data_IF_149976661867
#
_entry.id   IF_149976661867
#
_cell.length_a   1.000
_cell.length_b   1.000
_cell.length_c   1.000
_cell.angle_alpha   90.00
_cell.angle_beta   90.00
_cell.angle_gamma   90.00
#
_symmetry.space_group_name_H-M   'P 1'
#
loop_
_entity.id
_entity.type
_entity.pdbx_description
1 polymer ?
#
# COMPACT_ATOMS: atom_id res chain seq x y z
N UNK A 1 -22.59 -7.97 -8.43
CA UNK A 1 -21.58 -8.49 -8.98
C UNK A 1 -19.90 -8.03 -7.59
N UNK A 2 -20.08 -7.33 -6.94
CA UNK A 2 -18.89 -6.96 -6.10
C UNK A 2 -19.28 -7.62 -4.57
N UNK A 3 -20.29 -8.00 -4.30
CA UNK A 3 -20.98 -8.52 -3.51
C UNK A 3 -20.33 -10.02 -2.63
N UNK A 4 -20.52 -10.66 -3.99
CA UNK A 4 -19.50 -11.65 -4.33
C UNK A 4 -17.96 -12.31 -4.19
N UNK A 5 -17.29 -11.30 -4.36
CA UNK A 5 -15.91 -11.29 -4.29
C UNK A 5 -15.03 -11.10 -2.79
N UNK A 6 -16.09 -10.33 -2.63
CA UNK A 6 -15.62 -9.80 -0.78
C UNK A 6 -16.69 -10.85 0.52
N UNK A 7 -17.49 -11.76 -0.06
CA UNK A 7 -18.02 -12.35 0.85
C UNK A 7 -17.01 -13.71 1.77
N UNK A 8 -17.02 -13.33 2.54
CA UNK A 8 -16.26 -13.65 3.99
C UNK A 8 -14.91 -14.57 3.90
N UNK A 9 -14.70 -14.99 2.60
CA UNK A 9 -13.87 -16.24 2.36
C UNK A 9 -12.57 -15.92 2.13
N UNK A 10 -11.76 -15.90 3.32
CA UNK A 10 -10.38 -15.35 3.35
C UNK A 10 -9.68 -15.89 2.22
N UNK A 11 -9.95 -16.82 1.57
CA UNK A 11 -9.24 -17.90 0.78
C UNK A 11 -9.28 -17.10 -0.35
N UNK A 12 -10.49 -16.45 -0.91
CA UNK A 12 -10.64 -15.48 -2.10
C UNK A 12 -10.06 -14.25 -2.13
N UNK A 13 -9.81 -13.77 -0.88
CA UNK A 13 -9.03 -12.43 -0.57
C UNK A 13 -7.57 -12.85 -1.21
N UNK A 14 -7.14 -13.62 0.05
CA UNK A 14 -5.50 -14.22 -0.16
C UNK A 14 -5.40 -14.11 -1.85
N UNK A 15 -6.26 -14.95 -2.45
CA UNK A 15 -5.96 -15.43 -3.78
C UNK A 15 -5.65 -14.32 -4.97
N UNK A 16 -6.97 -13.45 -4.76
CA UNK A 16 -7.33 -11.80 -5.61
C UNK A 16 -6.16 -10.63 -5.46
N UNK A 17 -5.13 -10.88 -3.86
CA UNK A 17 -4.01 -10.32 -3.98
C UNK A 17 -2.78 -11.22 -4.68
N UNK A 18 -2.73 -12.55 -4.05
CA UNK A 18 -1.72 -13.12 -4.42
C UNK A 18 -1.35 -13.39 -6.01
N UNK A 19 -2.47 -13.50 -6.63
CA UNK A 19 -2.22 -13.62 -8.06
C UNK A 19 -1.80 -12.85 -9.03
N UNK A 20 -2.12 -11.79 -8.50
CA UNK A 20 -1.82 -10.21 -9.67
C UNK A 20 -0.28 -10.36 -9.17
N UNK A 21 0.30 -10.79 -7.93
CA UNK A 21 1.69 -10.71 -7.68
C UNK A 21 2.57 -11.43 -8.22
N UNK A 22 2.01 -12.89 -8.30
CA UNK A 22 2.76 -14.15 -9.34
C UNK A 22 2.90 -13.56 -10.67
N UNK A 23 1.53 -12.89 -11.25
CA UNK A 23 1.88 -12.88 -12.76
C UNK A 23 2.67 -11.69 -12.83
N UNK A 24 2.58 -10.56 -12.31
CA UNK A 24 3.79 -9.57 -11.92
C UNK A 24 5.46 -10.11 -11.80
N UNK A 25 5.46 -11.31 -10.69
CA UNK A 25 6.70 -11.88 -10.72
C UNK A 25 7.17 -12.74 -12.23
N UNK A 26 6.14 -13.79 -12.88
CA UNK A 26 6.28 -14.23 -13.53
C UNK A 26 6.36 -13.09 -14.96
N UNK A 27 6.29 -12.29 -15.36
CA UNK A 27 6.42 -11.06 -16.19
C UNK A 27 7.69 -10.83 -15.92
N UNK A 28 7.94 -10.66 -14.70
CA UNK A 28 9.73 -9.95 -14.46
C UNK A 28 10.69 -11.32 -15.10
N UNK A 29 10.81 -12.18 -14.45
CA UNK A 29 11.21 -13.81 -14.31
C UNK A 29 11.20 -14.08 -15.83
N UNK A 30 10.66 -13.96 -16.60
CA UNK A 30 10.21 -15.00 -17.98
C UNK A 30 11.45 -13.73 -19.31
N UNK A 31 11.71 -12.17 -18.84
CA UNK A 31 12.41 -11.97 -19.21
C UNK A 31 11.98 -11.76 -21.04
N UNK A 32 10.54 -12.62 -21.72
CA UNK A 32 10.12 -12.52 -23.00
C UNK A 32 8.91 -11.26 -23.20
N UNK A 33 8.46 -11.09 -21.78
CA UNK A 33 7.44 -9.95 -21.14
C UNK A 33 8.58 -8.52 -20.53
N UNK A 34 9.79 -8.30 -20.96
CA UNK A 34 10.21 -7.30 -20.12
C UNK A 34 9.26 -5.94 -20.68
N UNK A 35 8.79 -5.77 -21.85
CA UNK A 35 8.28 -4.46 -22.51
C UNK A 35 6.54 -4.03 -22.26
N UNK A 36 6.33 -5.66 -22.02
CA UNK A 36 4.83 -5.78 -20.93
C UNK A 36 5.39 -4.96 -19.17
N UNK A 37 6.10 -5.58 -18.50
CA UNK A 37 6.24 -5.26 -17.66
C UNK A 37 6.84 -3.86 -17.30
N UNK A 38 7.04 -3.39 -18.13
CA UNK A 38 7.77 -2.00 -18.69
C UNK A 38 6.74 -0.99 -18.37
N UNK A 39 5.61 -1.67 -19.48
CA UNK A 39 4.25 -0.40 -19.60
C UNK A 39 3.38 -0.90 -18.57
N UNK A 40 3.53 -1.95 -17.80
CA UNK A 40 2.35 -2.00 -16.69
C UNK A 40 2.39 -1.26 -15.25
N UNK A 41 4.63 -1.07 -15.04
CA UNK A 41 4.91 -0.32 -13.98
C UNK A 41 5.02 1.39 -14.73
N UNK A 42 4.88 2.05 -15.83
CA UNK A 42 4.80 2.84 -15.76
C UNK A 42 3.66 3.39 -16.48
N UNK A 43 3.16 2.80 -17.76
CA UNK A 43 2.34 3.90 -18.69
C UNK A 43 0.62 3.36 -18.32
N UNK A 44 0.98 2.25 -17.74
CA UNK A 44 -0.41 1.70 -17.21
C UNK A 44 -1.12 2.31 -15.96
N UNK A 45 0.37 2.50 -14.99
CA UNK A 45 0.04 3.06 -13.43
C UNK A 45 -0.59 4.63 -13.81
N UNK A 46 0.32 5.41 -14.57
CA UNK A 46 0.29 6.59 -14.67
C UNK A 46 -1.86 6.41 -15.35
N UNK A 47 -1.71 5.91 -16.27
CA UNK A 47 -3.17 5.59 -17.12
C UNK A 47 -4.01 5.71 -15.92
N UNK A 48 -4.13 4.64 -14.95
CA UNK A 48 -4.89 3.71 -14.00
C UNK A 48 -4.97 4.97 -13.05
N UNK A 49 -3.87 5.96 -12.74
CA UNK A 49 -3.78 6.67 -11.56
C UNK A 49 -4.69 7.76 -11.72
N UNK A 50 -4.63 8.26 -12.94
CA UNK A 50 -5.56 9.61 -13.59
C UNK A 50 -6.82 8.94 -13.88
N UNK A 51 -7.11 8.11 -14.28
CA UNK A 51 -8.60 7.30 -13.84
C UNK A 51 -9.23 7.14 -12.66
N UNK A 52 -8.57 7.19 -11.88
CA UNK A 52 -8.86 6.92 -10.41
C UNK A 52 -8.75 8.34 -9.79
N UNK A 53 -8.03 9.10 -9.78
CA UNK A 53 -8.19 10.42 -9.36
C UNK A 53 -9.62 11.21 -10.21
N UNK A 54 -9.46 10.91 -11.45
CA UNK A 54 -10.57 11.86 -11.59
C UNK A 54 -11.75 11.14 -11.62
N UNK A 55 -12.21 10.20 -11.48
CA UNK A 55 -13.35 9.21 -10.83
C UNK A 55 -13.90 9.20 -9.43
N UNK A 56 -12.36 9.55 -8.13
CA UNK A 56 -12.41 9.61 -7.23
C UNK A 56 -13.05 11.06 -6.75
N UNK A 57 -12.41 11.95 -7.98
CA UNK A 57 -12.59 13.29 -7.90
C UNK A 57 -14.25 13.65 -8.27
N UNK A 58 -14.62 13.51 -9.14
CA UNK A 58 -16.04 12.97 -9.99
C UNK A 58 -16.95 13.02 -8.23
N UNK A 59 -16.85 11.86 -7.95
CA UNK A 59 -17.46 12.02 -6.59
C UNK A 59 -17.74 12.49 -5.63
N UNK A 60 -16.43 13.53 -5.26
CA UNK A 60 -16.32 14.35 -4.21
C UNK A 60 -17.41 15.71 -4.56
N UNK A 61 -18.64 15.48 -4.35
CA UNK A 61 -19.53 17.13 -4.54
C UNK A 61 -19.62 17.43 -3.11
N UNK A 62 -19.51 18.74 -3.04
CA UNK A 62 -19.32 19.90 -1.88
C UNK A 62 -20.24 19.29 -0.76
N UNK A 63 -21.56 19.37 -0.98
CA UNK A 63 -22.61 19.18 -0.52
C UNK A 63 -22.84 18.32 0.65
N UNK A 64 -21.97 17.04 -0.19
CA UNK A 64 -21.93 15.25 0.71
C UNK A 64 -20.50 15.15 1.04
N UNK A 65 -19.30 15.78 0.39
CA UNK A 65 -17.82 16.06 1.28
C UNK A 65 -17.85 17.07 2.18
N UNK A 66 -18.69 17.76 2.46
CA UNK A 66 -18.38 19.25 3.49
C UNK A 66 -18.70 18.56 4.53
N UNK A 67 -19.48 17.37 4.99
CA UNK A 67 -20.29 17.28 5.79
C UNK A 67 -19.51 17.06 7.29
N UNK A 68 -19.55 17.32 8.37
CA UNK A 68 -19.14 16.53 9.63
C UNK A 68 -18.36 15.63 9.86
N UNK A 69 -19.77 14.82 9.48
CA UNK A 69 -18.95 13.56 9.41
C UNK A 69 -17.74 12.92 8.71
N UNK A 70 -17.53 13.45 7.46
CA UNK A 70 -16.89 13.12 6.45
C UNK A 70 -15.32 13.75 6.98
N UNK A 71 -15.72 14.90 7.46
CA UNK A 71 -14.13 15.64 7.62
C UNK A 71 -14.15 14.61 9.26
N UNK A 72 -14.81 14.42 9.92
CA UNK A 72 -14.48 13.18 11.16
C UNK A 72 -13.90 11.95 10.38
N UNK A 73 -14.30 11.53 9.62
CA UNK A 73 -13.63 10.28 8.97
C UNK A 73 -11.79 10.91 8.66
N UNK A 74 -12.46 11.71 7.41
CA UNK A 74 -10.58 12.78 7.36
C UNK A 74 -9.67 12.86 8.47
N UNK A 75 -10.22 13.48 9.20
CA UNK A 75 -9.03 13.57 10.42
C UNK A 75 -8.53 11.96 11.13
N UNK A 76 -9.63 11.82 11.64
CA UNK A 76 -9.27 10.10 12.29
C UNK A 76 -8.50 9.15 10.87
N UNK A 77 -8.48 9.14 9.61
CA UNK A 77 -7.55 8.94 8.79
C UNK A 77 -6.04 9.25 9.23
N UNK A 78 -6.04 10.55 9.06
CA UNK A 78 -4.94 11.49 8.75
C UNK A 78 -4.12 10.72 10.21
N UNK A 79 -4.89 10.31 11.34
CA UNK A 79 -4.26 10.23 12.91
C UNK A 79 -3.77 8.39 12.55
N UNK A 80 -5.03 8.17 11.99
CA UNK A 80 -4.63 6.49 12.08
C UNK A 80 -3.11 6.03 11.06
N UNK A 81 -3.21 7.01 9.79
CA UNK A 81 -1.90 6.78 8.82
C UNK A 81 -0.48 7.38 9.84
N UNK A 82 -0.65 8.10 10.87
CA UNK A 82 0.10 8.49 11.74
C UNK A 82 0.99 7.98 12.51
N UNK A 83 -0.33 7.10 13.24
CA UNK A 83 -0.03 5.79 14.14
C UNK A 83 0.45 4.22 13.32
N UNK A 84 0.14 4.18 12.12
CA UNK A 84 0.14 3.20 11.24
C UNK A 84 1.80 3.36 10.98
N UNK A 85 2.59 4.47 10.55
CA UNK A 85 3.62 5.36 10.58
C UNK A 85 4.90 4.71 11.62
N UNK A 86 4.38 5.33 12.46
CA UNK A 86 5.20 4.77 13.99
C UNK A 86 5.37 3.75 14.36
N UNK A 87 4.25 2.78 14.30
CA UNK A 87 3.91 1.89 14.55
C UNK A 87 5.20 0.55 14.25
N UNK A 88 5.12 0.80 12.43
CA UNK A 88 5.91 0.33 11.33
C UNK A 88 7.59 0.84 11.72
N UNK A 89 7.34 2.10 12.09
CA UNK A 89 9.33 2.23 12.13
C UNK A 89 9.45 1.81 13.68
N UNK A 90 8.84 1.47 14.70
CA UNK A 90 9.12 0.63 15.63
C UNK A 90 9.03 -0.60 15.47
N UNK A 91 8.67 -0.96 14.50
CA UNK A 91 9.08 -2.70 14.21
C UNK A 91 10.14 -2.73 13.79
N UNK A 92 10.31 -2.17 12.58
CA UNK A 92 11.67 -2.13 11.75
C UNK A 92 13.11 -1.67 12.63
N UNK A 93 12.14 -1.11 13.54
CA UNK A 93 13.35 -0.68 14.92
C UNK A 93 13.76 -2.12 15.71
N UNK A 94 12.59 -2.74 15.65
CA UNK A 94 12.84 -4.32 16.74
C UNK A 94 13.93 -5.38 15.81
N UNK A 95 13.34 -5.54 14.25
CA UNK A 95 13.90 -5.89 13.38
C UNK A 95 15.22 -5.87 12.96
N UNK A 96 15.44 -4.64 13.04
CA UNK A 96 17.19 -4.05 12.95
C UNK A 96 17.88 -4.42 14.59
N UNK A 97 17.80 -4.35 15.25
CA UNK A 97 17.79 -4.83 16.80
C UNK A 97 17.91 -6.46 16.47
N UNK A 98 17.33 -7.02 16.09
CA UNK A 98 17.53 -8.61 15.86
C UNK A 98 18.00 -9.21 15.05
N UNK A 99 18.49 -8.59 13.32
CA UNK A 99 19.46 -8.48 12.59
C UNK A 99 20.76 -8.36 12.73
N UNK A 100 21.06 -7.39 13.68
CA UNK A 100 22.20 -7.14 14.16
C UNK A 100 22.45 -5.88 13.34
N UNK A 101 21.62 -5.22 12.66
CA UNK A 101 21.78 -3.92 12.06
C UNK A 101 21.45 -4.02 10.59
N UNK A 102 21.34 -5.16 9.91
CA UNK A 102 20.90 -5.25 8.59
C UNK A 102 19.78 -5.01 7.80
N UNK A 103 19.06 -4.73 8.50
CA UNK A 103 17.47 -3.91 8.06
C UNK A 103 17.30 -2.57 8.51
N UNK A 104 17.58 -1.57 7.71
CA UNK A 104 17.71 -0.35 7.99
C UNK A 104 15.99 -0.12 8.75
N UNK A 105 15.51 0.65 9.79
CA UNK A 105 14.72 1.03 10.49
C UNK A 105 13.05 1.28 9.28
N UNK A 106 13.62 2.45 8.13
CA UNK A 106 12.96 3.06 7.67
C UNK A 106 12.02 2.30 6.83
N UNK A 107 12.31 1.27 6.71
CA UNK A 107 11.71 0.28 5.80
C UNK A 107 9.91 0.04 6.15
N UNK A 108 10.15 0.01 8.01
CA UNK A 108 8.64 -0.05 8.64
C UNK A 108 7.79 0.72 7.96
N UNK A 109 8.16 1.97 7.62
CA UNK A 109 7.56 3.42 7.84
C UNK A 109 6.81 3.12 6.55
N UNK A 110 6.92 2.49 5.61
CA UNK A 110 5.97 2.30 4.32
C UNK A 110 5.08 1.10 4.41
N UNK A 111 5.08 0.59 5.86
CA UNK A 111 3.83 -0.64 6.33
C UNK A 111 2.34 -0.26 6.69
N UNK A 112 2.30 1.30 5.49
CA UNK A 112 0.86 1.78 5.23
C UNK A 112 0.32 1.35 4.20
N UNK A 113 -0.93 1.26 3.97
CA UNK A 113 -1.83 1.02 2.38
C UNK A 113 -1.52 2.13 1.28
N UNK A 114 -0.34 2.47 1.26
CA UNK A 114 -0.26 3.83 0.32
C UNK A 114 0.47 3.42 -0.68
N UNK A 115 0.26 2.32 -1.29
CA UNK A 115 1.36 2.26 -2.37
C UNK A 115 1.36 2.34 -3.69
N UNK A 116 2.54 3.04 -4.47
CA UNK A 116 3.71 2.46 -3.95
C UNK A 116 4.29 3.81 -3.26
N UNK A 117 3.70 4.70 -2.74
CA UNK A 117 3.69 6.29 -2.46
C UNK A 117 4.63 6.26 -0.69
N UNK A 118 4.18 5.00 -0.06
CA UNK A 118 4.99 5.42 1.17
C UNK A 118 6.09 4.91 0.97
N UNK A 119 6.36 3.69 -0.07
CA UNK A 119 7.93 3.02 -0.28
C UNK A 119 8.66 4.42 -0.54
N UNK A 120 8.21 5.02 -1.98
CA UNK A 120 9.34 6.35 -2.37
C UNK A 120 9.57 7.49 -1.31
N UNK A 121 8.37 7.73 -0.21
CA UNK A 121 8.65 8.56 1.07
C UNK A 121 9.68 8.07 1.78
N UNK A 122 9.80 6.94 1.70
CA UNK A 122 10.63 6.26 2.38
C UNK A 122 11.99 6.54 2.00
N UNK A 123 11.92 5.84 0.70
CA UNK A 123 13.24 6.26 0.35
C UNK A 123 14.22 7.63 0.42
N UNK A 124 13.06 8.87 0.02
CA UNK A 124 13.48 9.80 0.08
C UNK A 124 14.24 10.68 1.28
N UNK A 125 13.44 10.16 2.29
CA UNK A 125 13.87 10.28 3.82
C UNK A 125 15.14 10.03 3.82
N UNK A 126 14.95 8.17 3.43
CA UNK A 126 16.67 7.26 3.74
C UNK A 126 17.97 8.40 2.71
N UNK A 127 17.26 8.50 1.74
CA UNK A 127 18.62 9.83 0.78
C UNK A 127 18.90 10.71 1.35
N UNK A 128 17.92 11.80 2.14
CA UNK A 128 18.35 12.43 2.96
C UNK A 128 19.72 12.49 3.65
N UNK A 129 19.66 11.64 4.56
CA UNK A 129 20.79 10.95 5.61
C UNK A 129 21.94 10.31 4.71
N UNK A 130 21.46 9.19 3.85
CA UNK A 130 22.61 8.81 3.40
C UNK A 130 22.11 8.42 1.73
N UNK A 131 23.40 9.65 0.87
CA UNK A 131 22.76 9.06 -0.53
C UNK A 131 22.97 7.58 -1.05
N UNK A 132 23.29 6.67 -0.69
CA UNK A 132 24.05 5.46 -0.88
C UNK A 132 23.14 4.62 -0.29
N UNK A 133 22.31 4.75 -0.05
CA UNK A 133 20.99 4.18 0.59
C UNK A 133 19.98 3.71 -0.13
N UNK A 134 19.57 3.12 -1.03
CA UNK A 134 18.31 2.97 -1.75
C UNK A 134 17.85 1.37 -0.91
N UNK A 135 16.65 2.10 -0.30
CA UNK A 135 15.59 1.04 0.13
C UNK A 135 14.48 1.13 -0.09
N UNK A 136 14.08 1.64 -1.21
CA UNK A 136 12.91 1.58 -2.41
C UNK A 136 12.78 0.12 -2.61
N UNK A 137 12.93 -1.06 -2.99
CA UNK A 137 13.38 -2.18 -3.09
C UNK A 137 12.33 -3.12 -1.92
N UNK A 138 13.35 -3.33 -0.78
CA UNK A 138 13.14 -3.18 0.44
C UNK A 138 11.75 -2.82 0.77
N UNK A 139 11.39 -1.36 0.86
CA UNK A 139 10.68 -0.82 1.55
C UNK A 139 9.30 -0.85 0.73
N UNK A 140 9.02 -1.54 -0.29
CA UNK A 140 7.88 -2.00 -1.60
C UNK A 140 6.85 -2.99 -0.91
N UNK A 141 8.23 -4.67 -0.02
CA UNK A 141 7.25 -5.58 0.35
C UNK A 141 6.39 -5.17 1.91
N UNK A 142 7.14 -4.42 3.10
CA UNK A 142 6.03 -3.70 3.79
C UNK A 142 4.70 -2.97 3.29
N UNK A 143 5.02 -2.03 2.07
CA UNK A 143 4.08 -1.52 1.28
C UNK A 143 3.21 -2.04 0.99
N UNK A 144 3.29 -3.17 0.42
CA UNK A 144 1.89 -3.69 -0.18
C UNK A 144 1.45 -5.24 0.78
N UNK A 145 2.47 -5.70 1.63
CA UNK A 145 1.77 -6.40 3.02
C UNK A 145 0.81 -5.29 3.60
N UNK A 146 1.08 -4.04 3.99
CA UNK A 146 0.20 -3.00 4.80
C UNK A 146 -0.89 -3.28 3.81
N UNK A 147 -1.32 -2.80 2.63
CA UNK A 147 -2.58 -3.39 1.57
C UNK A 147 -3.30 -4.22 1.30
N UNK A 148 -2.95 -5.48 1.71
CA UNK A 148 -2.90 -6.68 1.60
C UNK A 148 -3.86 -6.79 3.31
N UNK A 149 -3.07 -6.38 4.31
CA UNK A 149 -3.67 -6.33 5.93
C UNK A 149 -4.50 -5.15 6.09
N UNK A 150 -4.70 -4.51 5.43
CA UNK A 150 -5.94 -3.18 5.51
C UNK A 150 -6.76 -3.57 4.93
N UNK A 151 -6.95 -4.66 3.55
CA UNK A 151 -7.92 -5.14 3.14
C UNK A 151 -8.61 -6.40 3.62
N UNK A 152 -7.33 -7.49 4.22
CA UNK A 152 -8.48 -7.96 5.20
C UNK A 152 -8.89 -7.92 6.66
N UNK A 153 -8.28 -6.80 7.77
CA UNK A 153 -8.69 -6.12 8.58
C UNK A 153 -10.44 -5.49 8.11
N UNK A 154 -10.63 -4.85 6.89
CA UNK A 154 -11.65 -4.20 6.28
C UNK A 154 -12.80 -5.01 6.19
N UNK A 155 -12.36 -6.22 5.62
CA UNK A 155 -13.20 -7.64 5.47
C UNK A 155 -13.92 -8.04 6.84
N UNK A 156 -12.77 -8.39 7.64
CA UNK A 156 -13.31 -8.81 9.13
C UNK A 156 -14.19 -7.81 9.65
N UNK A 157 -13.98 -6.26 9.84
CA UNK A 157 -14.46 -5.87 10.72
C UNK A 157 -16.08 -5.47 10.02
N UNK A 158 -15.97 -5.43 7.84
CA UNK A 158 -17.44 -5.43 7.90
C UNK A 158 -18.55 -7.04 7.98
N UNK A 159 -17.83 -7.76 8.48
CA UNK A 159 -18.37 -8.95 9.04
C UNK A 159 -18.81 -9.03 9.89
N UNK A 160 -18.39 -8.39 11.44
CA UNK A 160 -18.10 -8.43 12.57
C UNK A 160 -19.27 -7.59 12.72
N UNK A 161 -19.34 -6.59 12.07
CA UNK A 161 -19.90 -5.26 12.44
C UNK A 161 -21.06 -4.54 11.52
N UNK A 162 -21.58 -5.09 10.09
CA UNK A 162 -21.69 -4.96 8.79
C UNK A 162 -23.03 -5.84 8.95
#
# INVERSE_FOLDING_TARGET
>A
MTKDLTSGNPFKIILLFTLPLMLGNLFKETGATDRLSDTAQNALMNIVTILLSTAVGATMVGSTFLTASTLKIVVLGVVAFGISTAGGLLGGNVMCKLTGGKVNPLIGSAGVSAVPMAARVSQKVGQEYNPRNYLLMHAMGPNVAGVIGSAVAAGILINMFG
#
